data_IF_379211419479
#
_entry.id   IF_379211419479
#
_cell.length_a   1.000
_cell.length_b   1.000
_cell.length_c   1.000
_cell.angle_alpha   90.00
_cell.angle_beta   90.00
_cell.angle_gamma   90.00
#
_symmetry.space_group_name_H-M   'P 1'
#
loop_
_entity.id
_entity.type
_entity.pdbx_description
1 polymer ?
#
# COMPACT_ATOMS: atom_id res chain seq x y z
N UNK A 1 -22.47 -5.06 24.47
CA UNK A 1 -21.86 -4.96 23.53
C UNK A 1 -21.42 -6.49 23.06
N UNK A 2 -21.43 -6.98 22.12
CA UNK A 2 -20.76 -8.36 22.10
C UNK A 2 -19.29 -8.01 21.27
N UNK A 3 -18.14 -8.20 20.99
CA UNK A 3 -17.21 -7.97 20.11
C UNK A 3 -17.22 -9.05 18.99
N UNK A 4 -17.64 -8.59 17.98
CA UNK A 4 -17.83 -9.81 16.89
C UNK A 4 -16.22 -9.82 16.13
N UNK A 5 -15.50 -9.61 15.98
CA UNK A 5 -14.09 -9.49 15.11
C UNK A 5 -14.19 -8.25 13.97
N UNK A 6 -13.43 -8.31 13.17
CA UNK A 6 -13.16 -7.40 12.12
C UNK A 6 -13.38 -8.65 10.75
N UNK A 7 -14.06 -8.49 9.92
CA UNK A 7 -14.36 -9.17 8.95
C UNK A 7 -13.11 -9.54 7.67
N UNK A 8 -12.68 -8.57 8.10
CA UNK A 8 -11.45 -8.69 7.23
C UNK A 8 -9.74 -9.72 7.58
N UNK A 9 -10.29 -10.13 9.21
CA UNK A 9 -9.32 -11.07 9.94
C UNK A 9 -9.85 -12.54 9.62
N UNK A 10 -10.98 -12.58 9.00
CA UNK A 10 -11.63 -13.86 9.05
C UNK A 10 -11.03 -14.91 7.10
N UNK A 11 -10.99 -13.81 6.69
CA UNK A 11 -10.46 -14.53 5.13
C UNK A 11 -9.58 -15.41 5.12
N UNK A 12 -9.83 -16.66 5.52
CA UNK A 12 -8.79 -17.79 5.29
C UNK A 12 -8.48 -17.71 3.86
N UNK A 13 -6.82 -17.89 3.45
CA UNK A 13 -6.33 -18.00 2.55
C UNK A 13 -6.95 -19.31 1.74
N UNK A 14 -7.78 -19.77 0.85
CA UNK A 14 -8.49 -21.01 0.32
C UNK A 14 -7.41 -21.28 -0.29
N UNK A 15 -6.84 -21.01 -1.14
CA UNK A 15 -5.93 -21.69 -2.47
C UNK A 15 -4.77 -21.27 -2.72
N UNK A 16 -3.40 -22.11 -2.51
CA UNK A 16 -1.83 -21.68 -3.21
C UNK A 16 -1.80 -21.39 -4.26
N UNK A 17 -2.28 -19.95 -5.18
CA UNK A 17 -1.90 -19.80 -6.46
C UNK A 17 -0.47 -19.75 -6.80
N UNK A 18 0.21 -20.51 -7.96
CA UNK A 18 1.26 -20.92 -8.22
C UNK A 18 1.78 -19.15 -8.54
N UNK A 19 2.26 -18.48 -7.76
CA UNK A 19 2.27 -16.85 -8.35
C UNK A 19 3.88 -17.16 -9.25
N UNK A 20 5.09 -18.36 -9.32
CA UNK A 20 5.98 -17.85 -10.49
C UNK A 20 5.41 -17.46 -11.49
N UNK A 21 4.36 -18.00 -12.15
CA UNK A 21 3.82 -17.37 -13.40
C UNK A 21 3.85 -15.86 -13.53
N UNK A 22 3.88 -15.11 -12.69
CA UNK A 22 3.15 -13.28 -12.43
C UNK A 22 5.04 -12.98 -11.69
N UNK A 23 5.38 -13.80 -11.13
CA UNK A 23 6.74 -12.82 -10.32
C UNK A 23 7.65 -13.88 -10.47
N UNK A 24 9.63 -13.56 -10.28
CA UNK A 24 10.63 -14.35 -10.74
C UNK A 24 11.22 -14.03 -9.43
N UNK A 25 10.85 -16.26 -9.08
CA UNK A 25 11.16 -16.11 -7.55
C UNK A 25 12.74 -15.80 -6.78
N UNK A 26 13.34 -15.25 -7.75
CA UNK A 26 14.63 -14.47 -7.10
C UNK A 26 14.12 -12.89 -6.65
N UNK A 27 13.23 -12.53 -7.10
CA UNK A 27 13.16 -11.36 -6.42
C UNK A 27 12.06 -11.20 -5.43
N UNK A 28 12.43 -9.48 -4.41
CA UNK A 28 11.62 -9.71 -3.35
C UNK A 28 10.49 -8.74 -3.57
N UNK A 29 9.39 -9.10 -3.06
CA UNK A 29 8.25 -8.40 -3.37
C UNK A 29 8.14 -6.96 -2.61
N UNK A 30 8.28 -6.01 -3.10
CA UNK A 30 7.29 -4.77 -1.86
C UNK A 30 6.17 -4.47 -2.41
N UNK A 31 5.02 -4.73 -1.64
CA UNK A 31 3.33 -4.62 -2.04
C UNK A 31 3.51 -2.84 -1.77
N UNK A 32 2.45 -2.05 -2.80
CA UNK A 32 2.04 -1.05 -3.09
C UNK A 32 0.85 -0.66 -2.94
N UNK A 33 0.08 -0.01 -1.82
CA UNK A 33 -0.80 0.12 -1.75
C UNK A 33 -1.26 1.53 -2.32
N UNK A 34 -1.53 2.26 -3.25
CA UNK A 34 -1.75 3.42 -3.55
C UNK A 34 -3.01 4.40 -2.88
N UNK A 35 -4.00 3.60 -2.27
CA UNK A 35 -5.58 4.06 -2.04
C UNK A 35 -6.45 3.18 -3.68
N UNK A 36 -7.41 3.30 -2.69
CA UNK A 36 -8.74 3.13 -3.97
C UNK A 36 -9.49 3.49 -4.26
N UNK A 37 -9.44 5.00 -5.08
CA UNK A 37 -9.61 6.54 -5.19
C UNK A 37 -8.74 6.94 -6.58
N UNK A 38 -9.22 7.26 -7.60
CA UNK A 38 -8.00 7.92 -8.51
C UNK A 38 -7.32 9.39 -8.03
N UNK A 39 -8.50 9.92 -7.25
CA UNK A 39 -7.94 11.56 -6.50
C UNK A 39 -6.85 10.67 -5.56
N UNK A 40 -6.97 9.99 -4.63
CA UNK A 40 -5.87 9.61 -3.88
C UNK A 40 -4.58 9.15 -4.77
N UNK A 41 -4.61 8.19 -5.49
CA UNK A 41 -3.49 7.70 -6.35
C UNK A 41 -2.88 8.61 -7.14
N UNK A 42 -3.64 10.00 -7.59
CA UNK A 42 -2.81 10.24 -8.38
C UNK A 42 -1.87 10.82 -7.93
N UNK A 43 -2.29 11.30 -6.52
CA UNK A 43 -1.51 12.06 -5.50
C UNK A 43 -0.09 11.77 -5.29
N UNK A 44 -0.44 10.14 -4.72
CA UNK A 44 0.67 9.33 -4.57
C UNK A 44 1.89 8.73 -5.50
N UNK A 45 1.28 8.84 -6.98
CA UNK A 45 2.04 7.84 -7.72
C UNK A 45 3.45 8.23 -8.08
N UNK A 46 3.69 10.14 -8.29
CA UNK A 46 4.77 10.72 -8.41
C UNK A 46 5.77 10.14 -7.31
N UNK A 47 5.56 10.14 -5.16
CA UNK A 47 6.44 9.83 -4.60
C UNK A 47 6.60 8.42 -4.83
N UNK A 48 5.56 7.62 -5.00
CA UNK A 48 6.00 6.09 -5.38
C UNK A 48 7.32 6.13 -6.36
N UNK A 49 7.16 6.37 -7.33
CA UNK A 49 7.87 6.80 -8.69
C UNK A 49 9.00 7.02 -8.17
N UNK A 50 9.14 7.93 -7.31
CA UNK A 50 10.66 8.59 -6.75
C UNK A 50 11.51 7.63 -5.65
N UNK A 51 10.60 6.92 -5.01
CA UNK A 51 10.79 5.83 -4.51
C UNK A 51 11.12 4.18 -4.63
N UNK A 52 10.16 4.54 -5.92
CA UNK A 52 11.17 3.02 -6.69
C UNK A 52 12.42 3.58 -7.65
N UNK A 53 12.54 4.83 -8.28
CA UNK A 53 13.99 5.22 -8.59
C UNK A 53 14.83 5.09 -8.00
N UNK A 54 14.64 5.37 -7.00
CA UNK A 54 15.80 5.60 -5.61
C UNK A 54 15.69 3.83 -4.99
N UNK A 55 15.17 2.96 -5.11
CA UNK A 55 15.57 1.47 -4.83
C UNK A 55 15.64 1.27 -5.83
N UNK A 56 15.53 1.08 -7.28
CA UNK A 56 16.49 0.72 -8.50
C UNK A 56 17.41 1.40 -8.48
N UNK A 57 18.45 2.60 -8.04
CA UNK A 57 19.31 2.96 -8.31
C UNK A 57 20.46 2.23 -7.37
N UNK A 58 20.05 1.48 -6.40
CA UNK A 58 20.95 0.77 -5.68
C UNK A 58 20.76 -1.00 -5.36
N UNK A 59 19.58 -1.36 -5.20
CA UNK A 59 19.12 -2.46 -5.64
C UNK A 59 18.69 -2.84 -6.83
N UNK A 60 18.77 -4.30 -7.20
CA UNK A 60 18.06 -4.90 -8.78
C UNK A 60 17.78 -6.25 -8.28
N UNK A 61 17.36 -6.48 -7.19
CA UNK A 61 16.78 -7.70 -6.85
C UNK A 61 15.30 -7.42 -5.80
N UNK A 62 13.85 -6.53 -6.20
CA UNK A 62 13.18 -5.95 -5.77
C UNK A 62 12.00 -6.21 -7.00
N UNK A 63 11.01 -6.04 -7.04
CA UNK A 63 9.84 -6.17 -7.54
C UNK A 63 8.68 -5.59 -7.02
N UNK A 64 7.71 -4.19 -7.65
CA UNK A 64 7.16 -3.63 -7.18
C UNK A 64 5.62 -3.99 -7.51
N UNK A 65 4.65 -4.54 -7.19
CA UNK A 65 3.63 -4.85 -7.15
C UNK A 65 2.31 -3.70 -6.47
N UNK A 66 1.62 -3.38 -7.19
CA UNK A 66 0.51 -2.51 -6.89
C UNK A 66 -0.83 -3.23 -6.71
N UNK A 67 -1.12 -2.79 -6.02
CA UNK A 67 -2.34 -3.55 -5.25
C UNK A 67 -3.81 -2.58 -5.92
N UNK A 68 -4.52 -2.70 -7.41
CA UNK A 68 -5.25 -1.71 -7.63
C UNK A 68 -7.02 -2.04 -7.94
N UNK A 69 -7.73 -1.30 -7.63
CA UNK A 69 -9.13 -1.32 -7.73
C UNK A 69 -9.25 -1.30 -9.30
N UNK A 70 -10.46 -1.67 -9.60
CA UNK A 70 -10.87 -1.31 -10.97
C UNK A 70 -10.94 0.29 -11.43
N UNK A 71 -11.58 1.10 -10.30
CA UNK A 71 -11.42 2.54 -10.17
C UNK A 71 -10.10 3.15 -10.77
N UNK A 72 -8.94 2.46 -10.06
CA UNK A 72 -7.82 3.30 -10.62
C UNK A 72 -6.69 1.85 -11.10
N UNK A 73 -6.80 1.00 -11.25
CA UNK A 73 -5.95 0.36 -12.60
C UNK A 73 -5.42 0.93 -13.66
N UNK A 74 -6.14 1.46 -14.88
CA UNK A 74 -5.72 1.96 -15.26
C UNK A 74 -5.08 3.11 -15.67
N UNK A 75 -5.12 4.20 -14.28
CA UNK A 75 -4.34 5.24 -13.90
C UNK A 75 -2.85 4.50 -13.52
N UNK A 76 -2.70 3.52 -12.84
CA UNK A 76 -2.08 3.11 -12.58
C UNK A 76 -1.08 2.52 -13.66
N UNK A 77 -1.53 1.30 -14.08
CA UNK A 77 -0.78 1.04 -15.29
C UNK A 77 -0.13 2.39 -16.16
N UNK A 78 -1.11 2.92 -16.26
CA UNK A 78 -0.44 4.24 -17.51
C UNK A 78 1.16 4.95 -16.97
N UNK A 79 0.52 5.29 -15.61
CA UNK A 79 1.78 6.25 -15.18
C UNK A 79 2.91 5.18 -15.05
N UNK A 80 2.88 3.66 -14.69
CA UNK A 80 3.89 2.55 -14.91
C UNK A 80 4.38 2.65 -16.11
N UNK A 81 4.01 2.38 -16.98
CA UNK A 81 4.21 2.55 -18.36
C UNK A 81 4.78 4.09 -18.78
N UNK A 82 4.68 4.96 -18.52
CA UNK A 82 4.92 6.40 -18.71
C UNK A 82 6.20 7.07 -18.41
N UNK A 83 6.51 6.12 -16.86
CA UNK A 83 7.55 6.13 -16.25
C UNK A 83 9.06 5.03 -16.25
N UNK A 84 8.81 4.39 -17.18
CA UNK A 84 9.57 3.19 -17.53
C UNK A 84 9.74 1.95 -16.44
N UNK A 85 8.62 2.07 -15.71
CA UNK A 85 9.27 1.27 -14.30
C UNK A 85 8.57 0.01 -14.02
N UNK A 86 9.87 -0.82 -15.39
CA UNK A 86 10.07 -1.95 -15.75
C UNK A 86 9.89 -2.94 -14.86
N UNK A 87 9.88 -2.90 -13.45
CA UNK A 87 10.02 -3.83 -12.30
C UNK A 87 8.83 -3.51 -11.60
N UNK A 88 8.05 -2.79 -12.34
CA UNK A 88 6.68 -3.05 -11.35
C UNK A 88 5.63 -3.32 -12.07
N UNK A 89 4.59 -4.20 -11.27
CA UNK A 89 3.60 -4.46 -12.22
C UNK A 89 1.93 -4.25 -11.24
N UNK A 90 0.79 -4.43 -11.96
CA UNK A 90 -0.01 -4.17 -11.57
C UNK A 90 -1.21 -5.09 -11.18
N UNK A 91 -1.58 -5.59 -10.01
CA UNK A 91 -2.92 -6.49 -9.92
C UNK A 91 -4.07 -5.67 -9.46
N UNK A 92 -5.08 -6.64 -9.72
CA UNK A 92 -6.59 -6.02 -8.72
C UNK A 92 -7.34 -7.13 -9.22
N UNK A 93 -6.58 -8.78 -8.57
CA UNK A 93 -7.35 -9.87 -8.41
C UNK A 93 -7.39 -9.79 -6.59
N UNK A 94 -8.59 -10.36 -6.17
CA UNK A 94 -8.55 -9.83 -4.79
C UNK A 94 -7.98 -11.56 -4.14
N UNK A 95 -8.37 -12.33 -4.55
CA UNK A 95 -7.70 -14.34 -4.54
C UNK A 95 -5.82 -13.84 -4.37
N UNK A 96 -5.35 -13.48 -5.47
CA UNK A 96 -3.98 -13.31 -5.38
C UNK A 96 -3.23 -12.30 -4.30
N UNK A 97 -4.19 -11.05 -4.02
CA UNK A 97 -3.90 -9.80 -3.44
C UNK A 97 -3.14 -10.62 -2.00
N UNK A 98 -3.99 -11.84 -1.13
CA UNK A 98 -3.98 -12.30 0.34
C UNK A 98 -1.96 -12.84 0.33
N UNK A 99 -2.10 -13.57 -1.27
CA UNK A 99 -0.93 -14.44 -1.22
C UNK A 99 0.32 -13.39 -1.76
N UNK A 100 0.00 -12.80 -2.56
CA UNK A 100 1.69 -11.68 -2.41
C UNK A 100 1.90 -10.85 -1.48
N UNK A 101 0.44 -10.30 -0.48
CA UNK A 101 0.54 -9.69 0.53
C UNK A 101 2.07 -10.65 1.37
N UNK A 102 1.37 -11.89 1.64
CA UNK A 102 2.21 -12.99 2.53
C UNK A 102 3.39 -12.90 1.89
N UNK A 103 3.79 -13.36 0.93
CA UNK A 103 5.16 -13.24 0.23
C UNK A 103 5.93 -12.13 0.10
N UNK A 104 5.39 -11.18 0.34
CA UNK A 104 6.16 -9.84 0.59
C UNK A 104 7.01 -9.68 1.51
N UNK A 105 8.16 -8.63 1.52
CA UNK A 105 9.08 -8.76 2.10
C UNK A 105 8.73 -7.30 3.19
N UNK A 106 8.04 -6.22 2.34
CA UNK A 106 7.68 -5.09 2.86
C UNK A 106 6.20 -4.35 2.16
N UNK A 107 5.71 -2.97 2.78
CA UNK A 107 4.54 -2.58 2.00
C UNK A 107 4.39 -1.45 2.26
N UNK A 108 4.15 -0.43 1.58
CA UNK A 108 4.28 0.66 1.14
C UNK A 108 2.72 1.06 1.38
N UNK A 109 2.02 1.49 2.09
CA UNK A 109 0.41 1.91 1.73
C UNK A 109 -0.01 3.15 2.11
N UNK A 110 -0.89 3.27 2.01
CA UNK A 110 -2.06 4.77 1.91
C UNK A 110 -2.26 4.40 3.58
N UNK A 111 -2.87 5.52 4.20
CA UNK A 111 -3.52 4.94 5.56
C UNK A 111 -4.98 4.67 5.19
N UNK A 112 -5.57 3.70 5.49
CA UNK A 112 -6.53 2.83 5.67
C UNK A 112 -7.24 2.12 6.08
N UNK A 113 -7.60 0.75 6.04
CA UNK A 113 -8.24 -0.28 6.28
C UNK A 113 -7.31 -1.92 5.64
N UNK A 114 -6.27 -1.12 4.73
CA UNK A 114 -5.57 -2.30 4.64
C UNK A 114 -4.26 -2.82 5.20
N UNK A 115 -4.02 -1.32 6.48
CA UNK A 115 -3.16 -1.79 7.75
C UNK A 115 -3.28 -2.73 8.13
N UNK A 116 -4.59 -3.11 8.19
CA UNK A 116 -5.41 -4.26 9.10
C UNK A 116 -4.93 -5.66 8.41
N UNK A 117 -4.89 -5.60 7.41
CA UNK A 117 -4.86 -6.77 5.96
C UNK A 117 -2.80 -7.03 6.21
N UNK A 118 -2.02 -6.08 5.95
CA UNK A 118 -1.20 -6.03 5.81
C UNK A 118 -0.11 -6.60 7.27
N UNK A 119 -0.71 -5.99 8.78
CA UNK A 119 -0.64 -6.75 10.02
C UNK A 119 -1.18 -7.67 10.50
N UNK A 120 -2.27 -8.07 9.71
CA UNK A 120 -2.67 -9.66 9.93
C UNK A 120 -1.46 -10.42 8.56
N UNK A 121 -1.03 -10.67 7.68
CA UNK A 121 -0.20 -10.62 6.97
C UNK A 121 1.41 -10.81 7.28
N UNK A 122 1.46 -10.36 9.08
CA UNK A 122 2.85 -9.89 9.60
C UNK A 122 4.20 -9.26 8.49
N UNK A 123 3.50 -8.58 8.00
CA UNK A 123 4.17 -7.64 6.54
C UNK A 123 4.78 -6.32 7.25
N UNK A 124 6.47 -5.99 7.39
CA UNK A 124 6.84 -4.85 7.39
C UNK A 124 5.83 -3.79 6.74
N UNK A 125 5.61 -2.95 7.58
CA UNK A 125 4.96 -1.54 6.39
C UNK A 125 5.93 -0.38 7.11
N UNK A 126 5.41 1.11 6.12
CA UNK A 126 5.10 2.20 5.92
C UNK A 126 3.84 2.64 5.38
N UNK A 127 3.50 3.80 6.12
CA UNK A 127 2.21 4.35 5.58
C UNK A 127 2.23 5.82 5.41
N UNK A 128 1.89 5.52 4.03
CA UNK A 128 2.49 6.87 3.64
C UNK A 128 0.65 8.04 3.58
N UNK A 129 0.42 9.40 3.70
CA UNK A 129 -0.57 10.05 3.99
C UNK A 129 -0.12 11.39 3.09
N UNK A 130 -0.82 11.61 2.00
CA UNK A 130 -1.27 12.84 1.41
C UNK A 130 -2.16 13.09 0.81
N UNK A 131 -2.90 14.22 1.13
CA UNK A 131 -3.70 14.99 0.49
C UNK A 131 -3.83 16.41 -0.01
N UNK A 132 -5.12 16.84 -0.85
CA UNK A 132 -4.86 18.36 -1.24
C UNK A 132 -4.57 19.06 0.08
N UNK A 133 -3.94 20.76 -0.38
CA UNK A 133 -3.09 21.12 0.55
C UNK A 133 -4.47 22.38 1.24
N UNK A 134 -5.63 22.19 0.65
CA UNK A 134 -7.11 22.95 1.20
C UNK A 134 -7.73 22.15 2.25
N UNK A 135 -7.51 20.55 2.04
CA UNK A 135 -8.35 19.53 2.76
C UNK A 135 -7.47 19.18 3.64
N UNK A 136 -5.81 19.32 3.63
CA UNK A 136 -4.89 19.08 5.01
C UNK A 136 -5.00 20.55 6.03
N UNK A 137 -5.01 22.02 5.70
CA UNK A 137 -5.67 22.64 6.24
C UNK A 137 -6.74 22.49 7.08
N UNK A 138 -7.82 22.10 6.22
CA UNK A 138 -9.02 21.94 7.00
C UNK A 138 -9.18 20.85 7.58
N UNK A 139 -8.29 19.59 7.89
CA UNK A 139 -8.23 18.98 8.91
C UNK A 139 -7.06 19.06 9.65
N UNK A 140 -6.03 19.81 9.46
CA UNK A 140 -5.61 20.23 10.79
C UNK A 140 -6.45 21.17 11.52
N UNK A 141 -7.41 21.74 11.31
CA UNK A 141 -8.22 22.81 12.06
C UNK A 141 -9.63 22.10 13.18
N UNK A 142 -10.33 20.85 12.52
CA UNK A 142 -11.03 19.61 12.71
C UNK A 142 -10.71 18.52 13.06
N UNK A 143 -9.50 18.28 13.27
CA UNK A 143 -9.38 16.80 13.60
C UNK A 143 -8.08 16.72 14.70
N UNK A 144 -8.28 16.86 15.35
CA UNK A 144 -7.21 16.71 16.77
C UNK A 144 -6.58 15.13 17.07
N UNK A 145 -6.58 14.14 16.01
CA UNK A 145 -5.61 12.85 15.92
C UNK A 145 -4.19 13.15 15.52
N UNK A 146 -3.62 12.11 16.77
CA UNK A 146 -2.06 12.52 16.15
C UNK A 146 -1.33 11.89 15.65
N UNK A 147 -2.12 10.04 14.72
CA UNK A 147 -2.14 9.71 14.07
C UNK A 147 -3.28 9.62 12.54
N UNK A 148 -2.68 8.82 11.35
CA UNK A 148 -3.45 8.70 10.68
C UNK A 148 -3.96 7.04 10.19
N UNK A 149 -3.30 6.90 10.74
CA UNK A 149 -3.24 4.82 10.78
C UNK A 149 -4.25 4.51 11.58
N UNK A 150 -5.17 3.23 11.47
CA UNK A 150 -5.73 3.16 12.25
C UNK A 150 -4.91 1.91 14.04
N UNK A 151 -4.26 1.37 13.20
CA UNK A 151 -3.69 0.73 14.40
C UNK A 151 -2.69 1.74 15.33
N UNK A 152 -2.31 2.26 14.71
CA UNK A 152 -1.60 3.80 15.57
C UNK A 152 -2.81 4.38 16.35
N UNK A 153 -4.07 4.67 16.14
CA UNK A 153 -4.83 5.34 16.51
C UNK A 153 -5.58 4.62 17.53
N UNK A 154 -5.71 3.13 17.60
CA UNK A 154 -5.94 2.03 18.41
C UNK A 154 -5.17 2.19 19.61
N UNK A 155 -4.05 1.93 19.35
CA UNK A 155 -2.72 1.91 20.60
C UNK A 155 -2.21 2.93 20.80
N UNK A 156 -2.81 4.14 20.60
CA UNK A 156 -2.82 5.49 20.85
C UNK A 156 -0.77 5.98 20.73
N UNK A 157 -0.38 4.70 19.85
CA UNK A 157 1.23 4.62 19.65
C UNK A 157 1.41 4.33 18.49
N UNK A 158 2.78 4.78 18.24
CA UNK A 158 2.98 4.90 16.91
C UNK A 158 4.02 3.27 16.59
N UNK A 159 2.74 2.60 16.35
CA UNK A 159 3.71 1.28 16.29
C UNK A 159 3.96 0.93 14.64
N UNK A 160 3.36 1.59 13.37
CA UNK A 160 3.60 1.63 12.20
C UNK A 160 4.10 3.12 11.74
N UNK A 161 5.33 3.05 11.02
CA UNK A 161 6.03 4.59 10.75
C UNK A 161 4.91 5.43 9.84
N UNK A 162 4.40 6.48 10.24
CA UNK A 162 3.73 7.41 9.12
C UNK A 162 4.59 8.13 8.49
N UNK A 163 4.08 8.76 6.97
CA UNK A 163 4.95 10.04 6.56
C UNK A 163 3.49 10.43 5.93
N UNK A 164 3.54 11.99 6.83
CA UNK A 164 2.21 13.09 6.58
C UNK A 164 3.07 13.82 5.84
N UNK A 165 2.16 14.28 4.77
CA UNK A 165 2.58 15.57 3.82
C UNK A 165 3.55 15.68 3.26
N UNK A 166 4.29 16.51 4.11
CA UNK A 166 5.66 17.23 3.55
C UNK A 166 6.85 16.33 4.03
N UNK A 167 6.26 15.62 4.88
CA UNK A 167 7.81 14.01 5.39
C UNK A 167 7.70 13.03 4.08
N UNK A 168 6.63 13.21 2.65
CA UNK A 168 6.20 12.14 2.14
C UNK A 168 7.08 12.50 0.29
#
# INVERSE_FOLDING_TARGET
NTFVGHPLLEKNITAKIDLSSLINKDKKIISIFAGSRNSETSVLLPILNNFIKMMNSKFDDYVFIFHATDENKELIVNFLKNNSLTNSQVISDENIKSQILSNSIFAVAKSGTISLEICNANVPSIIIYKINMINYLIMKFLVKVKFANIINIINNKEIIPELLQGEC
#
